data_IF_481379063460
#
_entry.id   IF_481379063460
#
_cell.length_a   1.000
_cell.length_b   1.000
_cell.length_c   1.000
_cell.angle_alpha   90.00
_cell.angle_beta   90.00
_cell.angle_gamma   90.00
#
_symmetry.space_group_name_H-M   'P 1'
#
loop_
_entity.id
_entity.type
_entity.pdbx_description
1 polymer ?
#
# COMPACT_ATOMS: atom_id res chain seq x y z
N UNK A 1 -17.53 -0.61 15.56
CA UNK A 1 -16.22 -0.28 14.92
C UNK A 1 -16.77 -0.08 13.33
N UNK A 2 -16.27 0.79 12.63
CA UNK A 2 -16.65 1.08 11.04
C UNK A 2 -15.28 0.81 10.03
N UNK A 3 -15.79 0.68 9.05
CA UNK A 3 -14.87 0.37 7.53
C UNK A 3 -13.73 1.82 7.46
N UNK A 4 -13.48 2.15 7.24
CA UNK A 4 -12.47 3.63 7.30
C UNK A 4 -12.69 3.15 5.63
N UNK A 5 -12.93 4.57 4.80
CA UNK A 5 -12.35 4.76 3.65
C UNK A 5 -11.98 5.86 2.71
N UNK A 6 -11.34 6.52 2.02
CA UNK A 6 -10.84 7.37 1.47
C UNK A 6 -11.21 7.34 -0.74
N UNK A 7 -11.62 8.24 -1.42
CA UNK A 7 -11.62 8.44 -2.66
C UNK A 7 -10.36 8.31 -3.43
N UNK A 8 -10.19 7.23 -4.08
CA UNK A 8 -8.93 7.91 -5.48
C UNK A 8 -9.51 7.65 -6.70
N UNK A 9 -8.87 8.59 -6.79
CA UNK A 9 -8.85 8.51 -8.51
C UNK A 9 -8.17 7.38 -9.47
N UNK A 10 -9.24 6.99 -10.40
CA UNK A 10 -8.84 5.80 -11.45
C UNK A 10 -7.31 6.38 -12.16
N UNK A 11 -6.40 5.03 -12.34
CA UNK A 11 -5.42 5.13 -12.98
C UNK A 11 -5.71 5.45 -14.76
N UNK A 12 -5.72 6.32 -15.30
CA UNK A 12 -6.19 6.41 -16.59
C UNK A 12 -7.48 7.19 -17.64
N UNK A 13 -7.64 7.77 -16.48
CA UNK A 13 -9.29 9.04 -17.63
C UNK A 13 -8.59 10.33 -18.10
N UNK A 14 -7.60 9.60 -18.84
CA UNK A 14 -6.89 11.01 -19.74
C UNK A 14 -6.94 10.89 -20.92
N UNK A 15 -7.98 9.90 -21.58
CA UNK A 15 -9.13 10.77 -23.07
C UNK A 15 -9.31 12.06 -22.53
N UNK A 16 -9.21 13.33 -23.87
CA UNK A 16 -9.47 14.70 -23.68
C UNK A 16 -11.06 14.73 -23.20
N UNK A 17 -11.73 15.05 -22.33
CA UNK A 17 -13.48 15.24 -22.41
C UNK A 17 -13.75 14.24 -21.34
N UNK A 18 -12.65 12.93 -20.85
CA UNK A 18 -13.61 12.11 -19.63
C UNK A 18 -13.69 12.96 -18.03
N UNK A 19 -14.52 13.07 -17.23
CA UNK A 19 -14.90 13.34 -16.21
C UNK A 19 -14.03 12.89 -15.23
N UNK A 20 -13.15 13.20 -14.24
CA UNK A 20 -12.38 12.59 -13.44
C UNK A 20 -12.98 11.03 -12.39
N UNK A 21 -12.97 9.93 -12.53
CA UNK A 21 -13.67 9.17 -12.02
C UNK A 21 -12.57 8.59 -10.76
N UNK A 22 -13.69 8.66 -9.34
CA UNK A 22 -13.21 8.17 -8.25
C UNK A 22 -13.50 6.99 -7.78
N UNK A 23 -12.52 5.87 -6.95
CA UNK A 23 -13.02 4.64 -6.31
C UNK A 23 -12.77 5.08 -4.72
N UNK A 24 -13.54 4.31 -4.13
CA UNK A 24 -13.73 4.21 -2.72
C UNK A 24 -12.05 2.84 -2.45
N UNK A 25 -10.99 3.16 -0.99
CA UNK A 25 -10.51 2.15 -1.10
C UNK A 25 -10.25 2.44 0.58
N UNK A 26 -10.23 0.88 1.46
CA UNK A 26 -10.47 0.90 2.43
C UNK A 26 -8.90 1.81 3.08
N UNK A 27 -9.10 2.79 4.15
CA UNK A 27 -7.32 2.94 5.25
C UNK A 27 -7.59 1.75 6.10
N UNK A 28 -6.56 1.11 6.02
CA UNK A 28 -6.03 -0.04 7.08
C UNK A 28 -5.84 0.39 8.24
N UNK A 29 -5.80 0.86 9.17
CA UNK A 29 -5.44 1.53 10.18
C UNK A 29 -4.88 0.44 11.09
N UNK A 30 -5.19 -0.72 11.64
CA UNK A 30 -4.12 -1.50 11.86
C UNK A 30 -3.76 -2.79 11.28
N UNK A 31 -3.15 -3.67 11.58
CA UNK A 31 -3.21 -5.12 11.14
C UNK A 31 -3.18 -5.50 12.89
N UNK A 32 -3.79 -6.76 12.34
CA UNK A 32 -4.12 -8.06 13.32
C UNK A 32 -3.36 -9.23 13.44
N UNK A 33 -2.36 -8.93 14.37
CA UNK A 33 -1.08 -10.48 14.16
C UNK A 33 -1.74 -11.70 14.77
N UNK A 34 -0.58 -12.63 14.67
CA UNK A 34 -1.26 -13.83 15.13
C UNK A 34 -1.18 -14.24 16.29
N UNK A 35 -0.89 -13.46 17.20
CA UNK A 35 -0.85 -13.60 18.83
C UNK A 35 -1.79 -12.64 19.11
N UNK A 36 -2.34 -12.08 18.63
CA UNK A 36 -3.23 -11.02 18.79
C UNK A 36 -4.55 -12.22 18.89
N UNK A 37 -4.79 -12.62 17.38
CA UNK A 37 -6.01 -13.54 17.13
C UNK A 37 -6.16 -14.71 17.97
N UNK A 38 -4.97 -15.39 17.98
CA UNK A 38 -4.69 -16.60 18.78
C UNK A 38 -5.29 -16.46 20.60
N UNK A 39 -4.99 -15.07 21.14
CA UNK A 39 -5.42 -14.91 22.42
C UNK A 39 -6.97 -14.13 22.03
N UNK A 40 -7.66 -14.13 21.17
CA UNK A 40 -8.76 -13.68 21.06
C UNK A 40 -9.76 -15.37 20.62
N UNK A 41 -8.87 -16.30 19.96
CA UNK A 41 -9.62 -17.42 20.28
C UNK A 41 -9.30 -18.57 21.71
N UNK A 42 -8.35 -18.47 22.12
CA UNK A 42 -8.50 -18.53 23.38
C UNK A 42 -8.98 -18.02 24.75
N UNK A 43 -9.39 -16.81 24.53
CA UNK A 43 -10.76 -16.05 25.57
C UNK A 43 -12.01 -16.97 24.68
N UNK A 44 -12.22 -17.52 23.47
CA UNK A 44 -13.44 -18.13 23.25
C UNK A 44 -13.67 -19.37 23.22
N UNK A 45 -12.31 -20.16 23.77
CA UNK A 45 -12.74 -21.63 23.99
C UNK A 45 -11.71 -22.02 24.78
N UNK A 46 -11.47 -23.53 25.10
CA UNK A 46 -10.49 -23.95 26.40
C UNK A 46 -9.09 -24.26 25.94
N UNK A 47 -8.68 -24.08 24.46
CA UNK A 47 -7.08 -24.64 24.15
C UNK A 47 -6.00 -23.03 24.65
N UNK A 48 -5.10 -23.48 24.83
CA UNK A 48 -4.18 -22.35 25.47
C UNK A 48 -3.81 -21.44 23.92
N UNK A 49 -3.21 -20.33 24.58
CA UNK A 49 -2.77 -19.40 23.83
C UNK A 49 -1.75 -19.85 22.92
N UNK A 50 -0.60 -20.59 23.10
CA UNK A 50 0.39 -21.70 22.57
C UNK A 50 0.18 -22.69 21.71
N UNK A 51 -1.09 -23.05 22.27
CA UNK A 51 -1.32 -24.54 21.48
C UNK A 51 -2.16 -24.14 20.17
N UNK A 52 -2.77 -22.78 20.42
CA UNK A 52 -3.73 -21.85 19.31
C UNK A 52 -2.73 -21.80 18.03
N UNK A 53 -1.60 -21.16 18.71
CA UNK A 53 -0.52 -20.66 18.18
C UNK A 53 0.32 -21.58 17.52
N UNK A 54 0.37 -22.93 17.93
CA UNK A 54 1.32 -23.68 17.01
C UNK A 54 -0.05 -24.68 15.84
N UNK A 55 -1.47 -24.77 16.49
CA UNK A 55 -2.29 -25.10 15.36
C UNK A 55 -2.53 -23.79 14.24
N UNK A 56 -2.03 -22.88 14.38
CA UNK A 56 -2.31 -22.02 12.82
C UNK A 56 -0.70 -21.89 12.07
N UNK A 57 -0.10 -21.99 12.72
CA UNK A 57 1.52 -22.16 12.34
C UNK A 57 1.42 -23.72 11.40
N UNK A 58 0.84 -24.52 11.74
CA UNK A 58 1.04 -25.76 11.51
C UNK A 58 0.04 -26.26 10.42
N UNK A 59 -1.08 -25.23 10.16
CA UNK A 59 -1.89 -24.98 9.14
C UNK A 59 -1.65 -24.21 7.86
N UNK A 60 -0.64 -23.28 8.40
CA UNK A 60 0.39 -22.26 7.49
C UNK A 60 1.22 -23.83 6.29
N UNK A 61 1.68 -24.24 7.43
CA UNK A 61 3.09 -25.74 6.92
C UNK A 61 2.16 -26.26 6.36
N UNK A 62 0.90 -26.78 6.37
CA UNK A 62 0.05 -28.01 5.89
C UNK A 62 -0.69 -27.53 4.37
N UNK A 63 -1.31 -26.28 4.11
CA UNK A 63 -1.55 -25.51 3.75
C UNK A 63 -0.52 -25.39 2.27
N UNK A 64 0.45 -24.59 2.63
CA UNK A 64 1.96 -24.80 1.71
C UNK A 64 2.17 -26.30 0.37
N UNK A 65 2.24 -27.29 1.69
CA UNK A 65 2.29 -28.77 1.07
C UNK A 65 1.36 -28.74 0.04
N UNK A 66 -0.11 -28.95 0.01
CA UNK A 66 -0.91 -29.24 -0.72
C UNK A 66 -0.97 -28.29 -1.57
N UNK A 67 -0.82 -26.88 -1.35
CA UNK A 67 -0.69 -25.76 -2.54
C UNK A 67 0.53 -26.04 -3.46
N UNK A 68 1.51 -26.58 -3.05
CA UNK A 68 2.82 -26.92 -3.81
C UNK A 68 2.37 -28.18 -4.58
N UNK A 69 1.17 -29.59 -4.43
CA UNK A 69 0.96 -30.31 -5.20
C UNK A 69 -0.24 -29.64 -6.10
N UNK A 70 -0.47 -28.35 -6.45
CA UNK A 70 -1.65 -27.69 -7.01
C UNK A 70 -2.71 -28.28 -6.54
N UNK A 71 -3.06 -28.52 -5.35
CA UNK A 71 -4.26 -28.88 -4.79
C UNK A 71 -5.19 -27.31 -4.35
N UNK A 72 -5.86 -27.28 -4.12
CA UNK A 72 -6.76 -26.30 -3.43
C UNK A 72 -7.15 -26.49 -2.07
N UNK A 73 -7.45 -25.99 -1.36
CA UNK A 73 -7.64 -25.93 0.15
C UNK A 73 -8.66 -25.24 0.49
N UNK A 74 -9.70 -25.94 0.91
CA UNK A 74 -11.00 -25.24 1.50
C UNK A 74 -10.69 -25.12 3.55
N UNK A 75 -10.66 -23.97 3.78
CA UNK A 75 -11.07 -24.09 4.82
C UNK A 75 -12.68 -23.37 5.67
N UNK A 76 -13.70 -24.24 5.69
CA UNK A 76 -14.89 -24.40 5.93
C UNK A 76 -15.52 -22.86 6.99
N UNK A 77 -16.24 -22.36 6.03
CA UNK A 77 -16.61 -21.23 6.79
C UNK A 77 -15.60 -19.46 6.50
N UNK A 78 -14.62 -20.07 6.13
CA UNK A 78 -13.08 -19.22 5.88
C UNK A 78 -13.16 -18.63 4.08
N UNK A 79 -12.86 -20.14 3.48
CA UNK A 79 -12.77 -19.85 2.11
C UNK A 79 -11.61 -20.87 1.34
N UNK A 80 -11.75 -20.70 -0.16
CA UNK A 80 -10.62 -21.08 -0.94
C UNK A 80 -9.32 -20.59 -0.98
N UNK A 81 -8.14 -21.49 -1.10
CA UNK A 81 -7.51 -21.13 -1.08
C UNK A 81 -6.42 -21.52 -2.93
N UNK A 82 -6.02 -21.10 -3.19
CA UNK A 82 -5.49 -21.49 -4.89
C UNK A 82 -4.50 -20.95 -5.58
N UNK A 83 -3.14 -21.78 -6.13
CA UNK A 83 -2.37 -20.89 -6.49
C UNK A 83 -2.74 -20.56 -7.97
N UNK A 84 -2.14 -19.50 -8.01
CA UNK A 84 -2.29 -18.74 -9.91
C UNK A 84 -0.93 -18.86 -10.33
N UNK A 85 -0.74 -19.08 -11.47
CA UNK A 85 -0.23 -18.92 -12.55
C UNK A 85 0.27 -17.59 -13.26
N UNK A 86 1.96 -17.40 -13.75
CA UNK A 86 1.94 -16.02 -14.61
C UNK A 86 2.94 -16.64 -15.70
N UNK A 87 2.72 -16.38 -17.09
CA UNK A 87 3.81 -16.32 -17.83
C UNK A 87 4.64 -15.43 -17.79
N UNK A 88 6.27 -15.40 -18.06
CA UNK A 88 7.34 -14.64 -17.50
C UNK A 88 7.21 -13.98 -18.98
N UNK A 89 6.80 -14.67 -20.51
CA UNK A 89 7.29 -13.99 -21.57
C UNK A 89 5.47 -14.08 -22.36
N UNK A 90 4.97 -13.46 -23.26
CA UNK A 90 3.80 -13.73 -23.79
C UNK A 90 3.81 -15.05 -24.15
N UNK A 91 2.63 -15.70 -24.77
CA UNK A 91 2.53 -17.21 -25.09
C UNK A 91 1.46 -17.19 -25.96
N UNK A 92 2.06 -17.30 -27.17
CA UNK A 92 1.25 -17.74 -28.36
C UNK A 92 1.17 -18.66 -28.59
N UNK A 93 1.12 -20.04 -28.10
CA UNK A 93 1.25 -21.44 -28.81
C UNK A 93 1.06 -21.97 -27.17
N UNK A 94 -0.39 -22.95 -27.04
CA UNK A 94 -0.08 -23.96 -26.07
C UNK A 94 0.76 -24.98 -25.96
N UNK A 95 1.72 -25.01 -26.82
CA UNK A 95 2.87 -26.28 -27.19
C UNK A 95 4.14 -25.21 -25.91
N UNK A 96 3.97 -24.16 -25.70
CA UNK A 96 4.99 -23.21 -25.03
C UNK A 96 5.05 -24.64 -23.74
N UNK A 97 6.73 -24.26 -23.65
CA UNK A 97 7.47 -25.23 -22.87
C UNK A 97 7.05 -24.56 -21.31
N UNK A 98 6.84 -25.23 -20.12
CA UNK A 98 6.49 -24.86 -18.99
C UNK A 98 7.80 -24.17 -18.17
N UNK A 99 8.93 -24.48 -18.23
CA UNK A 99 9.98 -23.26 -18.14
C UNK A 99 9.48 -21.95 -18.30
N UNK A 100 8.86 -21.62 -18.89
CA UNK A 100 8.02 -20.10 -19.09
C UNK A 100 6.79 -19.88 -18.08
N UNK A 101 6.60 -20.93 -17.31
CA UNK A 101 5.13 -20.28 -16.55
C UNK A 101 5.98 -20.55 -15.19
N UNK A 102 5.36 -19.41 -14.74
CA UNK A 102 5.90 -19.43 -12.53
C UNK A 102 4.98 -19.05 -11.87
N UNK A 103 5.25 -19.41 -10.59
CA UNK A 103 4.17 -19.16 -9.73
C UNK A 103 3.57 -17.66 -9.62
N UNK A 104 2.47 -17.00 -9.45
CA UNK A 104 2.16 -15.31 -9.70
C UNK A 104 1.72 -15.29 -8.19
N UNK A 105 0.58 -15.51 -7.78
CA UNK A 105 0.28 -15.41 -6.14
C UNK A 105 -0.63 -16.84 -5.74
N UNK A 106 -0.75 -17.00 -4.52
CA UNK A 106 -2.05 -17.53 -3.77
C UNK A 106 -3.08 -16.55 -4.09
N UNK A 107 -3.93 -16.85 -4.47
CA UNK A 107 -5.58 -16.64 -4.81
C UNK A 107 -6.84 -17.07 -3.52
N UNK A 108 -7.11 -16.00 -2.51
CA UNK A 108 -8.29 -15.74 -1.47
C UNK A 108 -9.58 -16.00 -2.58
N UNK A 109 -10.66 -17.05 -2.27
CA UNK A 109 -11.99 -16.93 -2.12
C UNK A 109 -12.63 -17.12 -1.37
N UNK A 110 -12.93 -16.07 -0.81
CA UNK A 110 -14.10 -16.22 0.58
C UNK A 110 -15.14 -17.10 0.50
N UNK A 111 -15.72 -17.43 1.47
CA UNK A 111 -16.95 -18.15 1.25
C UNK A 111 -17.93 -17.14 1.69
N UNK A 112 -19.46 -18.12 1.27
CA UNK A 112 -20.32 -16.93 1.20
C UNK A 112 -20.32 -16.76 2.62
N UNK A 113 -20.43 -17.85 3.63
CA UNK A 113 -20.49 -17.34 5.45
C UNK A 113 -19.92 -16.64 5.86
N UNK A 114 -18.26 -16.05 5.70
CA UNK A 114 -17.40 -15.47 5.84
C UNK A 114 -18.36 -13.44 4.95
N UNK A 115 -18.85 -13.57 3.60
CA UNK A 115 -18.98 -12.46 3.31
C UNK A 115 -20.84 -12.37 4.00
N UNK A 116 -21.25 -12.73 4.55
CA UNK A 116 -22.48 -12.76 5.13
C UNK A 116 -22.54 -12.19 6.33
N UNK A 117 -21.92 -12.63 7.37
CA UNK A 117 -21.05 -11.85 8.30
C UNK A 117 -20.60 -10.59 8.03
N UNK A 118 -20.52 -10.57 6.77
CA UNK A 118 -19.95 -8.97 6.73
C UNK A 118 -20.97 -7.90 6.03
N UNK A 119 -22.38 -8.56 6.16
CA UNK A 119 -23.15 -7.61 5.50
C UNK A 119 -23.62 -6.57 6.09
N UNK A 120 -23.68 -6.52 7.44
CA UNK A 120 -24.28 -4.89 8.01
C UNK A 120 -22.45 -4.53 8.52
N UNK A 121 -21.80 -4.38 7.50
CA UNK A 121 -20.24 -3.69 7.87
C UNK A 121 -20.56 -2.30 7.97
N UNK A 122 -20.64 -1.57 9.06
CA UNK A 122 -20.43 -0.12 9.20
C UNK A 122 -19.59 0.78 8.47
N UNK A 123 -20.03 1.33 7.18
CA UNK A 123 -18.69 1.87 6.58
C UNK A 123 -18.99 3.54 6.89
N UNK A 124 -17.47 4.14 6.96
CA UNK A 124 -17.08 5.66 7.25
C UNK A 124 -16.52 6.18 6.50
N UNK A 125 -15.97 7.64 6.05
CA UNK A 125 -15.29 7.92 5.51
C UNK A 125 -14.01 8.11 6.29
N UNK A 126 -13.00 8.29 6.29
CA UNK A 126 -11.87 8.61 7.36
C UNK A 126 -11.78 9.66 7.43
N UNK A 127 -11.13 9.99 8.97
CA UNK A 127 -10.50 11.54 9.08
C UNK A 127 -9.80 11.69 8.78
N UNK A 128 -8.71 10.66 8.36
CA UNK A 128 -6.82 10.95 7.94
C UNK A 128 -7.04 11.05 7.13
N UNK A 129 -5.95 12.11 6.42
CA UNK A 129 -6.16 11.88 4.87
C UNK A 129 -4.76 11.20 4.43
N UNK A 130 -4.98 10.18 4.22
CA UNK A 130 -3.74 9.18 3.87
C UNK A 130 -3.11 9.49 2.53
N UNK A 131 -3.19 10.61 1.98
CA UNK A 131 -3.25 11.12 0.68
C UNK A 131 -3.03 12.37 0.79
N UNK A 132 -1.97 13.62 0.46
CA UNK A 132 -1.80 14.77 0.07
C UNK A 132 -3.00 15.37 -0.47
N UNK A 133 -2.96 16.31 -1.02
CA UNK A 133 -3.85 17.54 -1.77
C UNK A 133 -2.71 17.33 -2.97
N UNK A 134 -3.15 17.09 -4.16
CA UNK A 134 -2.43 17.11 -5.31
C UNK A 134 -2.25 18.55 -5.52
N UNK A 135 -1.14 18.92 -5.27
CA UNK A 135 -0.80 20.81 -5.37
C UNK A 135 0.71 20.57 -7.05
N UNK A 136 -0.15 21.10 -7.83
CA UNK A 136 1.17 21.54 -9.67
C UNK A 136 2.08 21.82 -8.63
N UNK A 137 2.96 21.95 -9.98
CA UNK A 137 4.32 21.38 -9.28
C UNK A 137 4.94 23.33 -9.41
N UNK A 138 3.98 24.14 -10.03
CA UNK A 138 4.24 25.50 -9.85
C UNK A 138 3.52 25.84 -8.06
N UNK A 139 2.89 25.58 -7.75
CA UNK A 139 1.94 25.65 -6.45
C UNK A 139 3.78 25.15 -5.46
N UNK A 140 3.84 24.29 -5.89
CA UNK A 140 4.78 23.84 -4.97
C UNK A 140 6.32 24.78 -4.84
N UNK A 141 6.73 25.26 -6.31
CA UNK A 141 7.81 26.35 -6.78
C UNK A 141 7.02 27.34 -5.80
N UNK A 142 6.57 27.46 -5.79
CA UNK A 142 5.95 28.81 -4.99
C UNK A 142 5.96 28.96 -3.44
N UNK A 143 5.77 27.98 -2.94
CA UNK A 143 5.60 27.86 -1.76
C UNK A 143 6.97 27.38 -1.24
N UNK A 144 7.59 26.26 -2.48
CA UNK A 144 9.42 26.69 -2.08
C UNK A 144 9.91 27.78 -1.80
N UNK A 145 9.72 28.65 -2.94
CA UNK A 145 10.48 30.01 -2.87
C UNK A 145 9.72 31.01 -1.45
N UNK A 146 9.01 31.13 -1.18
CA UNK A 146 8.35 31.54 0.19
C UNK A 146 9.11 30.58 1.31
N UNK A 147 9.24 29.90 1.41
CA UNK A 147 10.33 29.41 2.27
C UNK A 147 11.77 29.62 2.41
N UNK A 148 12.16 29.74 1.20
CA UNK A 148 13.60 29.83 1.27
C UNK A 148 13.79 31.52 1.55
N UNK A 149 13.02 31.95 1.45
CA UNK A 149 13.42 33.96 1.79
C UNK A 149 13.05 33.60 3.82
N UNK A 150 12.69 32.60 4.41
CA UNK A 150 13.25 32.60 5.83
C UNK A 150 13.50 31.29 6.06
N UNK A 151 14.01 30.64 5.47
CA UNK A 151 14.96 29.14 5.96
C UNK A 151 15.79 28.97 5.08
N UNK A 152 17.00 28.62 5.01
CA UNK A 152 18.21 28.72 4.34
C UNK A 152 18.50 26.93 3.75
N UNK A 153 17.59 26.27 4.68
CA UNK A 153 17.23 24.40 4.20
C UNK A 153 16.67 23.99 4.23
N UNK A 154 16.71 23.23 3.58
CA UNK A 154 14.98 21.94 3.25
C UNK A 154 15.42 20.39 3.79
N UNK A 155 14.70 20.27 5.05
CA UNK A 155 13.97 19.01 5.03
C UNK A 155 12.99 18.21 4.42
N UNK A 156 12.90 16.99 4.78
CA UNK A 156 11.61 16.25 4.37
C UNK A 156 10.87 16.76 5.03
N UNK A 157 10.70 16.67 6.33
CA UNK A 157 9.30 17.21 7.51
C UNK A 157 9.18 18.58 7.10
N UNK A 158 9.88 19.21 6.08
CA UNK A 158 9.82 21.13 6.29
C UNK A 158 8.65 20.89 4.52
N UNK A 159 8.99 20.10 3.66
CA UNK A 159 8.08 19.82 2.68
C UNK A 159 6.81 19.09 2.88
N UNK A 160 6.59 18.41 3.86
CA UNK A 160 6.12 17.70 4.58
C UNK A 160 4.69 18.53 5.03
N UNK A 161 5.20 19.77 5.67
CA UNK A 161 4.63 20.82 6.69
C UNK A 161 4.05 21.58 5.53
N UNK A 162 5.13 22.34 4.50
CA UNK A 162 4.59 23.19 3.77
C UNK A 162 3.41 22.62 2.82
N UNK A 163 3.63 21.81 2.11
CA UNK A 163 2.73 21.06 1.33
C UNK A 163 1.78 19.89 1.80
N UNK A 164 1.58 20.04 2.84
CA UNK A 164 1.08 19.27 3.65
C UNK A 164 0.41 17.70 2.92
N UNK A 165 2.13 17.21 2.59
CA UNK A 165 2.24 16.03 1.92
C UNK A 165 2.31 14.70 2.98
N UNK A 166 2.37 13.51 2.43
CA UNK A 166 2.65 12.26 2.74
C UNK A 166 4.23 12.47 3.17
N UNK A 167 4.70 11.48 3.75
CA UNK A 167 5.75 11.00 3.91
C UNK A 167 6.69 10.55 2.60
N UNK A 168 5.78 9.39 1.84
CA UNK A 168 5.89 9.17 0.66
C UNK A 168 6.02 10.11 0.02
N UNK A 169 4.86 11.07 -0.50
CA UNK A 169 4.96 12.38 -1.57
C UNK A 169 5.77 13.26 -1.08
N UNK A 170 6.24 13.59 0.06
CA UNK A 170 7.71 14.44 0.23
C UNK A 170 8.44 14.15 -0.18
N UNK A 171 9.29 12.57 -0.40
CA UNK A 171 10.08 12.48 -0.88
C UNK A 171 10.10 11.80 -2.20
N UNK A 172 9.19 11.84 -2.65
CA UNK A 172 8.92 11.81 -4.25
C UNK A 172 9.18 13.01 -4.76
N UNK A 173 8.75 14.43 -4.19
CA UNK A 173 9.06 15.40 -4.56
C UNK A 173 10.40 15.91 -4.59
N UNK A 174 10.63 15.47 -3.47
CA UNK A 174 12.57 16.04 -3.54
C UNK A 174 13.25 15.24 -4.35
N UNK A 175 12.98 14.05 -4.99
CA UNK A 175 13.75 13.02 -5.91
C UNK A 175 13.91 14.12 -6.92
N UNK A 176 12.28 14.06 -7.23
CA UNK A 176 12.01 14.86 -8.38
C UNK A 176 13.06 16.51 -8.69
N UNK A 177 12.90 16.99 -7.27
CA UNK A 177 13.67 18.14 -7.42
C UNK A 177 14.83 18.27 -7.73
N UNK A 178 15.70 17.18 -7.17
CA UNK A 178 17.17 16.30 -6.92
C UNK A 178 17.55 16.25 -8.62
N UNK A 179 16.63 15.34 -9.38
CA UNK A 179 16.49 14.91 -10.74
C UNK A 179 16.23 16.32 -11.89
N UNK A 180 15.61 17.05 -11.48
CA UNK A 180 15.98 18.48 -11.83
C UNK A 180 17.03 19.46 -11.55
N UNK A 181 17.84 18.87 -10.76
CA UNK A 181 18.68 20.03 -10.40
C UNK A 181 18.33 20.96 -9.34
N UNK A 182 16.86 21.09 -9.38
CA UNK A 182 16.80 22.94 -8.42
C UNK A 182 17.36 22.64 -6.89
N UNK A 183 17.53 21.85 -6.34
CA UNK A 183 18.27 21.20 -4.92
C UNK A 183 19.08 20.48 -5.12
N UNK A 184 20.06 21.11 -3.91
CA UNK A 184 21.43 19.79 -3.87
C UNK A 184 21.10 19.68 -2.29
N UNK A 185 21.71 17.86 -2.31
CA UNK A 185 21.76 17.43 -0.83
C UNK A 185 23.49 17.65 -0.43
N UNK A 186 23.39 18.65 0.79
CA UNK A 186 24.46 18.89 1.33
C UNK A 186 24.46 17.77 2.91
N UNK A 187 23.78 17.08 3.34
CA UNK A 187 23.89 16.17 4.21
C UNK A 187 24.42 14.84 3.78
N UNK A 188 24.35 14.22 4.86
CA UNK A 188 24.51 12.41 4.51
C UNK A 188 23.37 12.00 3.91
N UNK A 189 23.57 10.34 3.32
CA UNK A 189 22.23 9.54 3.02
C UNK A 189 21.59 9.55 3.86
N UNK A 190 21.93 9.20 5.09
CA UNK A 190 20.65 9.03 6.43
C UNK A 190 20.08 10.37 7.09
N UNK A 191 20.94 11.56 6.95
CA UNK A 191 20.69 12.32 7.13
C UNK A 191 20.83 13.66 6.14
N UNK A 192 19.56 13.41 4.95
CA UNK A 192 19.40 14.35 3.86
C UNK A 192 19.28 15.69 4.31
N UNK A 193 20.01 17.00 4.03
CA UNK A 193 19.73 18.03 3.93
C UNK A 193 20.01 19.15 2.86
N UNK A 194 18.77 19.51 2.00
CA UNK A 194 19.11 20.39 1.06
C UNK A 194 18.68 22.24 1.07
N UNK A 195 19.83 22.25 0.12
CA UNK A 195 19.71 23.37 0.03
C UNK A 195 19.69 23.84 -1.67
N UNK A 196 19.08 25.33 -1.94
CA UNK A 196 18.77 25.46 -3.51
C UNK A 196 19.97 25.88 -4.07
N UNK A 197 19.85 25.19 -5.22
CA UNK A 197 21.19 25.49 -6.15
C UNK A 197 20.86 27.11 -6.86
N UNK A 198 21.83 27.56 -7.35
CA UNK A 198 21.72 29.25 -7.98
C UNK A 198 21.41 29.05 -8.87
N UNK A 199 20.58 30.14 -9.38
CA UNK A 199 19.53 30.61 -9.78
C UNK A 199 18.14 30.08 -9.52
N UNK A 200 17.77 29.08 -8.65
CA UNK A 200 16.40 28.60 -8.05
C UNK A 200 16.17 29.42 -7.10
N UNK A 201 14.61 29.84 -6.54
CA UNK A 201 14.01 29.98 -4.95
C UNK A 201 14.72 31.35 -4.51
N UNK A 202 15.45 32.14 -5.15
CA UNK A 202 15.91 33.58 -5.00
C UNK A 202 17.05 33.53 -4.65
N UNK A 203 18.23 32.11 -5.14
CA UNK A 203 20.12 32.35 -4.76
C UNK A 203 20.35 32.03 -6.07
#
# INVERSE_FOLDING_TARGET
MAVQFEFYKNPGTGEEGEEEQYHPRVVNFNSVSTEYLAAEIHRATTFGEAEVEGVLMSLGHFMSSHLKNGERVHLKGIGYFQVTLQTTEPVYDVKTRSDKVSFKAIRFQADKELKGELYDIHIQRSKWKCHSAILSEEEIDRRLTEFFTTHQVLIRCNLQSICQFTQIMASRHIQRLKEQGKIENIGTRFQPIYVPRSGYYGK
#
